data_IF_711826896350
#
_entry.id   IF_711826896350
#
_cell.length_a   1.000
_cell.length_b   1.000
_cell.length_c   1.000
_cell.angle_alpha   90.00
_cell.angle_beta   90.00
_cell.angle_gamma   90.00
#
_symmetry.space_group_name_H-M   'P 1'
#
loop_
_entity.id
_entity.type
_entity.pdbx_description
1 polymer ?
#
# COMPACT_ATOMS: atom_id res chain seq x y z
N UNK A 1 4.26 -11.10 -31.83
CA UNK A 1 3.49 -9.96 -31.02
C UNK A 1 3.86 -10.51 -29.44
N UNK A 2 4.41 -9.49 -28.65
CA UNK A 2 5.18 -9.62 -27.49
C UNK A 2 4.02 -8.93 -26.61
N UNK A 3 3.86 -9.83 -25.70
CA UNK A 3 2.47 -9.35 -24.74
C UNK A 3 2.66 -7.92 -23.88
N UNK A 4 2.06 -7.36 -23.82
CA UNK A 4 2.52 -6.22 -22.98
C UNK A 4 2.98 -6.68 -21.54
N UNK A 5 4.55 -6.09 -21.51
CA UNK A 5 5.46 -6.75 -20.23
C UNK A 5 4.67 -5.69 -19.28
N UNK A 6 4.66 -5.90 -18.01
CA UNK A 6 3.90 -5.25 -17.11
C UNK A 6 5.03 -5.35 -15.74
N UNK A 7 5.16 -4.06 -14.95
CA UNK A 7 6.46 -4.39 -13.98
C UNK A 7 5.77 -4.98 -13.12
N UNK A 8 5.89 -5.76 -12.10
CA UNK A 8 5.06 -5.81 -10.83
C UNK A 8 5.48 -5.70 -9.77
N UNK A 9 5.60 -4.83 -9.02
CA UNK A 9 5.68 -4.80 -7.68
C UNK A 9 4.59 -4.94 -6.38
N UNK A 10 5.35 -5.97 -5.48
CA UNK A 10 4.62 -6.55 -4.12
C UNK A 10 5.63 -6.31 -3.20
N UNK A 11 4.89 -5.83 -1.86
CA UNK A 11 5.63 -5.79 -0.34
C UNK A 11 4.49 -6.29 0.20
N UNK A 12 4.57 -6.70 1.72
CA UNK A 12 4.00 -7.38 2.90
C UNK A 12 4.47 -6.66 3.90
N UNK A 13 3.55 -6.38 5.51
CA UNK A 13 4.30 -6.62 6.22
C UNK A 13 2.75 -7.29 7.37
N UNK A 14 3.57 -8.00 7.83
CA UNK A 14 2.89 -8.65 9.09
C UNK A 14 2.75 -7.65 10.70
N UNK A 15 1.54 -7.41 10.97
CA UNK A 15 1.37 -6.55 12.09
C UNK A 15 0.70 -7.07 13.03
N UNK A 16 0.98 -7.17 14.26
CA UNK A 16 0.58 -7.41 15.61
C UNK A 16 -0.84 -6.94 16.41
N UNK A 17 -1.66 -6.61 15.30
CA UNK A 17 -3.11 -6.26 15.28
C UNK A 17 -4.19 -6.92 14.91
N UNK A 18 -5.83 -6.35 15.04
CA UNK A 18 -6.74 -6.70 14.57
C UNK A 18 -6.80 -6.56 12.81
N UNK A 19 -7.67 -6.97 12.22
CA UNK A 19 -8.24 -5.76 10.87
C UNK A 19 -8.64 -4.83 11.01
N UNK A 20 -9.27 -4.94 12.32
CA UNK A 20 -10.28 -3.83 12.93
C UNK A 20 -9.77 -2.69 13.19
N UNK A 21 -8.32 -3.26 13.79
CA UNK A 21 -7.48 -2.49 14.40
C UNK A 21 -6.69 -1.26 13.07
N UNK A 22 -6.44 -2.37 12.04
CA UNK A 22 -5.46 -1.73 11.19
C UNK A 22 -6.37 -0.78 10.10
N UNK A 23 -7.49 -1.18 10.33
CA UNK A 23 -8.69 -0.45 9.03
C UNK A 23 -8.82 0.66 10.00
N UNK A 24 -9.06 1.09 11.46
CA UNK A 24 -8.96 2.27 11.59
C UNK A 24 -7.80 3.34 11.38
N UNK A 25 -6.86 2.78 11.50
CA UNK A 25 -5.45 3.82 10.89
C UNK A 25 -5.83 4.26 9.12
N UNK A 26 -6.84 3.09 8.84
CA UNK A 26 -6.63 3.68 7.24
C UNK A 26 -8.18 4.59 7.44
N UNK A 27 -8.95 4.34 8.28
CA UNK A 27 -10.07 5.44 8.08
C UNK A 27 -9.91 7.05 8.40
N UNK A 28 -8.70 7.64 8.64
CA UNK A 28 -8.57 8.96 8.50
C UNK A 28 -8.77 9.43 6.97
N UNK A 29 -8.62 10.75 7.14
CA UNK A 29 -9.71 11.59 5.87
C UNK A 29 -8.20 11.34 4.66
N UNK A 30 -7.34 10.88 4.53
CA UNK A 30 -6.14 10.59 3.37
C UNK A 30 -5.18 9.23 4.03
N UNK A 31 -6.06 8.19 3.44
CA UNK A 31 -4.91 6.91 4.34
C UNK A 31 -3.51 6.84 3.88
N UNK A 32 -3.56 7.01 2.42
CA UNK A 32 -2.65 6.97 1.04
C UNK A 32 -1.74 7.99 1.33
N UNK A 33 -1.98 9.13 2.37
CA UNK A 33 -0.88 10.29 2.67
C UNK A 33 -0.34 9.99 3.63
N UNK A 34 -1.57 9.41 4.91
CA UNK A 34 -0.78 9.37 5.96
C UNK A 34 0.37 7.72 5.97
N UNK A 35 0.20 7.30 5.39
CA UNK A 35 1.18 6.07 5.27
C UNK A 35 1.88 5.75 4.16
N UNK A 36 1.73 6.84 3.25
CA UNK A 36 2.74 6.52 2.41
C UNK A 36 3.41 7.78 2.09
N UNK A 37 3.24 8.52 2.83
CA UNK A 37 4.11 9.79 2.54
C UNK A 37 3.73 10.91 1.38
N UNK A 38 2.33 10.41 0.69
CA UNK A 38 2.34 10.73 -0.39
C UNK A 38 1.22 12.47 -0.03
N UNK A 39 1.42 13.40 -1.14
CA UNK A 39 0.88 14.68 -1.26
C UNK A 39 -0.19 14.33 -2.30
N UNK A 40 -1.60 14.31 -1.56
CA UNK A 40 -2.75 14.49 -2.62
C UNK A 40 -3.68 15.69 -3.02
N UNK A 41 -3.90 15.88 -4.06
CA UNK A 41 -4.62 17.24 -4.57
C UNK A 41 -6.38 16.17 -5.27
N UNK A 42 -7.06 16.72 -5.60
CA UNK A 42 -8.58 16.25 -6.13
C UNK A 42 -8.15 15.02 -7.44
N UNK A 43 -6.88 15.55 -7.95
CA UNK A 43 -6.44 13.95 -9.31
C UNK A 43 -5.50 13.60 -9.25
N UNK A 44 -4.93 14.57 -8.33
CA UNK A 44 -2.97 13.69 -8.54
C UNK A 44 -2.58 13.02 -7.03
N UNK A 45 -1.91 12.17 -6.76
CA UNK A 45 -0.79 11.50 -5.63
C UNK A 45 0.18 11.74 -6.13
N UNK A 46 1.46 13.10 -5.58
CA UNK A 46 2.91 12.58 -5.76
C UNK A 46 3.32 11.72 -4.17
N UNK A 47 4.22 10.80 -5.36
CA UNK A 47 5.00 9.95 -4.44
C UNK A 47 6.37 10.45 -4.08
N UNK A 48 6.64 10.14 -2.84
CA UNK A 48 8.08 10.98 -2.38
C UNK A 48 8.70 9.75 -1.78
N UNK A 49 9.88 9.73 -2.35
CA UNK A 49 11.07 8.34 -1.69
C UNK A 49 11.93 9.19 -1.46
N UNK A 50 13.31 8.23 -0.96
CA UNK A 50 14.27 8.26 -1.28
C UNK A 50 14.98 8.58 -2.21
N UNK A 51 14.66 7.39 -3.75
CA UNK A 51 14.67 7.18 -4.94
C UNK A 51 14.22 8.53 -5.98
N UNK A 52 13.36 9.52 -5.22
CA UNK A 52 12.83 11.05 -5.80
C UNK A 52 11.68 10.68 -6.07
N UNK A 53 10.67 11.52 -6.60
CA UNK A 53 9.81 11.77 -6.62
C UNK A 53 8.27 11.40 -7.80
N UNK A 54 7.71 10.49 -8.22
CA UNK A 54 6.62 10.77 -9.20
C UNK A 54 5.13 10.63 -9.15
N UNK A 55 4.43 11.69 -9.98
CA UNK A 55 3.03 12.01 -10.18
C UNK A 55 2.08 11.00 -10.49
N UNK A 56 1.19 10.57 -9.54
CA UNK A 56 0.30 9.51 -10.25
C UNK A 56 -1.08 10.55 -10.81
N UNK A 57 -1.70 10.43 -11.73
CA UNK A 57 -2.74 11.07 -11.81
C UNK A 57 -3.97 10.13 -11.77
N UNK A 58 -4.66 10.10 -11.08
CA UNK A 58 -5.40 8.94 -10.75
C UNK A 58 -7.14 9.07 -11.79
N UNK A 59 -7.67 8.09 -12.27
CA UNK A 59 -8.56 7.89 -12.63
C UNK A 59 -9.63 7.41 -11.79
N UNK A 60 -9.22 6.47 -10.88
CA UNK A 60 -9.95 5.94 -9.83
C UNK A 60 -9.47 5.70 -8.92
N UNK A 61 -10.65 5.65 -7.69
CA UNK A 61 -9.80 5.30 -6.60
C UNK A 61 -11.14 5.06 -5.67
N UNK A 62 -10.81 3.35 -5.32
CA UNK A 62 -11.89 2.49 -4.85
C UNK A 62 -11.72 1.89 -3.68
N UNK A 63 -12.11 2.01 -2.73
CA UNK A 63 -12.52 1.07 -1.77
C UNK A 63 -13.64 0.34 -1.57
N UNK A 64 -13.29 -1.39 -1.62
CA UNK A 64 -13.64 -2.81 -1.42
C UNK A 64 -13.97 -2.71 0.02
N UNK A 65 -15.00 -3.01 0.80
CA UNK A 65 -15.36 -3.17 1.96
C UNK A 65 -15.25 -4.94 2.56
N UNK A 66 -15.83 -5.14 1.21
CA UNK A 66 -16.28 -7.07 1.65
C UNK A 66 -14.57 -7.58 1.39
N UNK A 67 -13.82 -7.01 0.24
CA UNK A 67 -12.33 -7.87 0.42
C UNK A 67 -11.69 -6.67 1.41
N UNK A 68 -12.07 -6.03 1.59
CA UNK A 68 -10.82 -4.87 2.60
C UNK A 68 -9.58 -4.64 1.80
N UNK A 69 -9.54 -3.95 0.90
CA UNK A 69 -8.93 -3.77 -0.61
C UNK A 69 -9.36 -2.40 -0.44
N UNK A 70 -8.01 -1.59 -0.97
CA UNK A 70 -8.49 0.02 -1.90
C UNK A 70 -7.43 -0.55 -2.89
N UNK A 71 -8.10 -0.07 -4.12
CA UNK A 71 -7.73 -0.06 -5.74
C UNK A 71 -7.34 1.37 -6.02
N UNK A 72 -6.31 1.35 -6.63
CA UNK A 72 -6.58 2.72 -7.44
C UNK A 72 -5.65 2.60 -8.51
N UNK A 73 -6.18 3.31 -9.73
CA UNK A 73 -5.87 3.54 -10.94
C UNK A 73 -5.60 4.64 -11.30
N UNK A 74 -4.70 4.67 -12.40
CA UNK A 74 -4.02 5.77 -12.92
C UNK A 74 -2.85 5.60 -14.07
N UNK A 75 -2.30 7.00 -14.14
CA UNK A 75 -0.81 7.37 -14.98
C UNK A 75 -0.23 7.74 -14.51
N UNK A 76 0.91 7.54 -14.32
CA UNK A 76 2.20 8.67 -14.27
C UNK A 76 3.41 8.62 -15.71
N UNK A 77 2.85 9.64 -16.37
CA UNK A 77 2.89 10.02 -17.85
C UNK A 77 2.69 9.44 -18.76
N UNK A 78 3.13 8.39 -19.45
CA UNK A 78 2.37 7.57 -20.17
C UNK A 78 2.48 6.22 -19.42
N UNK A 79 2.57 6.02 -18.42
CA UNK A 79 2.63 4.68 -17.85
C UNK A 79 1.33 4.49 -17.01
N UNK A 80 0.55 3.41 -17.37
CA UNK A 80 -0.79 2.99 -16.92
C UNK A 80 0.18 2.40 -15.24
N UNK A 81 -1.11 2.37 -14.29
CA UNK A 81 -0.21 2.08 -13.25
C UNK A 81 -2.16 1.77 -12.10
N UNK A 82 -1.99 0.77 -12.13
CA UNK A 82 -2.79 -0.29 -11.32
C UNK A 82 -2.53 -0.71 -9.94
N UNK A 83 -2.85 -0.09 -8.92
CA UNK A 83 -2.39 -0.58 -7.57
C UNK A 83 -3.33 -0.90 -6.36
N UNK A 84 -3.46 -1.87 -5.79
CA UNK A 84 -4.09 -1.95 -4.87
C UNK A 84 -3.61 -2.25 -3.20
N UNK A 85 -3.62 -1.95 -1.99
CA UNK A 85 -3.18 -2.45 -0.66
C UNK A 85 -4.32 -3.31 0.13
N UNK A 86 -4.30 -4.63 0.58
CA UNK A 86 -5.06 -5.53 0.60
C UNK A 86 -4.68 -5.86 2.50
N UNK A 87 -6.02 -5.99 3.35
CA UNK A 87 -5.83 -6.15 4.65
C UNK A 87 -6.09 -7.71 4.24
N UNK A 88 -5.69 -8.91 5.42
CA UNK A 88 -5.54 -9.88 5.59
C UNK A 88 -5.75 -10.88 7.23
N UNK A 89 -6.47 -11.18 7.80
CA UNK A 89 -6.53 -11.42 8.99
C UNK A 89 -5.80 -12.91 8.74
N UNK A 90 -4.87 -12.93 9.67
CA UNK A 90 -3.97 -13.94 9.99
C UNK A 90 -3.92 -14.39 11.51
N UNK A 91 -3.15 -15.62 11.67
CA UNK A 91 -2.69 -16.13 12.73
C UNK A 91 -1.22 -15.57 13.21
N UNK A 92 -1.12 -14.65 13.88
CA UNK A 92 0.26 -13.93 14.02
C UNK A 92 1.05 -14.95 15.20
N UNK A 93 0.35 -15.18 15.94
CA UNK A 93 1.50 -16.58 16.66
C UNK A 93 0.40 -17.62 17.63
N UNK A 94 1.00 -18.68 18.02
CA UNK A 94 0.74 -19.71 19.17
C UNK A 94 1.14 -19.62 20.06
N UNK A 95 0.51 -19.28 21.77
CA UNK A 95 1.44 -19.31 22.50
C UNK A 95 0.49 -19.98 23.95
N UNK A 96 0.69 -20.77 24.62
CA UNK A 96 0.10 -21.27 25.52
C UNK A 96 -1.66 -21.38 25.41
N UNK A 97 -1.74 -22.12 24.40
CA UNK A 97 -3.06 -22.89 23.50
C UNK A 97 -3.78 -21.16 23.28
N UNK A 98 -3.30 -20.27 23.53
CA UNK A 98 -4.00 -18.89 23.11
C UNK A 98 -3.52 -18.54 21.76
N UNK A 99 -4.36 -18.49 20.47
CA UNK A 99 -4.41 -17.60 19.33
C UNK A 99 -4.37 -15.90 19.33
N UNK A 100 -2.85 -15.78 19.01
CA UNK A 100 -2.68 -13.96 18.38
C UNK A 100 -3.13 -14.01 17.43
N UNK A 101 -4.50 -13.53 16.92
CA UNK A 101 -4.35 -12.45 15.51
C UNK A 101 -3.44 -11.95 14.94
N UNK A 102 -3.36 -11.19 13.80
CA UNK A 102 -2.36 -10.32 13.46
C UNK A 102 -3.09 -10.02 11.33
N UNK A 103 -2.30 -9.09 11.45
CA UNK A 103 -3.00 -8.46 9.53
C UNK A 103 -2.02 -8.31 9.25
N UNK A 104 -1.78 -9.50 7.89
CA UNK A 104 -1.29 -9.12 6.79
C UNK A 104 -1.26 -8.15 5.37
N UNK A 105 -0.58 -7.03 5.58
CA UNK A 105 -0.65 -5.92 4.73
C UNK A 105 -0.25 -5.89 3.60
N UNK A 106 -0.64 -6.03 2.17
CA UNK A 106 -0.13 -6.41 0.88
C UNK A 106 -0.54 -5.31 0.24
N UNK A 107 0.33 -4.56 -0.43
CA UNK A 107 0.67 -4.02 -1.40
C UNK A 107 0.90 -3.87 -2.53
N UNK A 108 0.31 -3.81 -3.82
CA UNK A 108 0.75 -4.38 -5.04
C UNK A 108 0.38 -3.18 -6.19
N UNK A 109 1.24 -3.07 -7.28
CA UNK A 109 1.26 -2.13 -8.23
C UNK A 109 1.68 -2.85 -9.47
N UNK A 110 0.91 -2.76 -10.86
CA UNK A 110 0.97 -3.01 -11.78
C UNK A 110 1.35 -2.02 -12.82
N UNK A 111 2.39 -1.64 -13.34
CA UNK A 111 2.93 -0.18 -13.90
C UNK A 111 3.18 -1.04 -15.48
N UNK A 112 2.27 -0.24 -16.45
CA UNK A 112 2.26 -0.50 -18.18
C UNK A 112 3.87 -0.15 -18.54
N UNK A 113 3.90 -0.64 -19.72
CA UNK A 113 5.52 -0.61 -20.34
C UNK A 113 5.29 1.54 -21.04
N UNK A 114 6.34 1.93 -20.59
CA UNK A 114 6.39 3.58 -20.77
C UNK A 114 8.00 4.04 -20.66
N UNK A 115 8.24 5.01 -21.00
CA UNK A 115 9.32 6.10 -21.41
C UNK A 115 10.13 5.63 -20.04
N UNK A 116 9.89 5.70 -18.56
CA UNK A 116 10.53 5.81 -17.27
C UNK A 116 9.80 4.76 -16.46
N UNK A 117 9.43 3.85 -16.76
CA UNK A 117 9.09 2.57 -16.34
C UNK A 117 10.01 2.22 -14.85
N UNK A 118 10.68 2.23 -15.22
CA UNK A 118 12.17 1.96 -14.35
C UNK A 118 12.34 2.83 -13.37
N UNK A 119 12.21 3.87 -13.36
CA UNK A 119 12.17 5.26 -12.49
C UNK A 119 11.13 4.99 -11.53
N UNK A 120 9.97 5.09 -12.00
CA UNK A 120 8.37 4.60 -11.25
C UNK A 120 8.73 3.76 -10.47
N UNK A 121 9.20 2.14 -11.08
CA UNK A 121 9.44 1.48 -10.41
C UNK A 121 10.25 1.16 -8.96
N UNK A 122 11.15 1.91 -9.01
CA UNK A 122 11.94 2.08 -7.78
C UNK A 122 11.84 2.71 -7.11
N UNK A 123 10.73 4.22 -7.71
CA UNK A 123 9.99 5.17 -6.24
C UNK A 123 9.12 4.27 -6.21
N UNK A 124 8.27 3.89 -6.81
CA UNK A 124 6.95 2.89 -5.87
C UNK A 124 7.48 1.77 -4.75
N UNK A 125 8.67 0.97 -5.49
CA UNK A 125 9.24 0.00 -4.29
C UNK A 125 9.66 0.87 -3.08
N UNK A 126 10.51 2.04 -3.25
CA UNK A 126 10.60 2.49 -1.76
C UNK A 126 9.92 3.30 -1.01
N UNK A 127 8.75 3.44 -1.85
CA UNK A 127 7.21 3.91 -1.10
C UNK A 127 6.85 3.05 -0.16
N UNK A 128 6.55 1.69 -0.83
CA UNK A 128 6.26 0.32 -0.27
C UNK A 128 6.95 0.18 0.97
N UNK A 129 8.08 -0.03 1.19
CA UNK A 129 8.66 -0.33 1.98
C UNK A 129 8.96 0.54 3.22
N UNK A 130 9.04 2.12 2.91
CA UNK A 130 8.85 3.08 3.94
C UNK A 130 7.45 3.45 4.60
N UNK A 131 6.76 3.02 3.12
CA UNK A 131 4.97 2.98 4.06
C UNK A 131 4.50 1.98 4.96
N UNK A 132 5.39 0.38 4.62
CA UNK A 132 4.75 -0.65 5.25
C UNK A 132 5.73 -0.54 6.56
N UNK A 133 6.64 -0.21 6.92
CA UNK A 133 7.31 -0.02 7.75
C UNK A 133 6.84 1.38 8.73
N UNK A 134 6.46 1.98 7.99
CA UNK A 134 5.75 2.90 8.47
C UNK A 134 4.41 2.71 9.54
N UNK A 135 3.37 2.12 8.79
CA UNK A 135 2.66 1.00 9.40
C UNK A 135 2.73 0.27 10.85
N UNK A 136 3.95 -1.04 10.56
CA UNK A 136 4.48 -1.63 11.19
C UNK A 136 4.84 -0.90 12.82
N UNK A 137 5.54 0.30 12.68
CA UNK A 137 5.88 0.61 13.77
C UNK A 137 4.79 1.25 14.20
N UNK A 138 3.52 1.89 13.61
CA UNK A 138 2.81 2.59 14.01
C UNK A 138 2.16 1.43 14.98
N UNK A 139 1.57 0.54 14.41
CA UNK A 139 0.41 -0.63 14.42
C UNK A 139 1.03 -1.60 16.00
N UNK A 140 2.68 -1.55 15.65
CA UNK A 140 3.40 -2.32 16.93
C UNK A 140 3.21 -1.13 18.28
N UNK A 141 3.33 -0.44 17.93
CA UNK A 141 3.45 0.59 19.23
C UNK A 141 2.33 0.75 20.15
N UNK A 142 1.16 0.63 19.20
CA UNK A 142 -0.40 0.09 19.88
C UNK A 142 -0.28 -0.65 21.00
N UNK A 143 -0.33 -0.35 21.93
CA UNK A 143 0.09 -0.98 23.32
C UNK A 143 -1.54 -1.56 23.24
N UNK A 144 -1.59 -2.92 22.62
CA UNK A 144 -3.13 -4.06 23.35
C UNK A 144 -2.66 -3.83 25.15
N UNK A 145 -3.40 -2.79 25.21
CA UNK A 145 -3.55 -2.77 26.86
C UNK A 145 -4.50 -3.70 26.92
N UNK A 146 -4.37 -4.77 27.13
CA UNK A 146 -5.29 -5.91 27.58
C UNK A 146 -5.48 -5.40 28.72
#
# INVERSE_FOLDING_TARGET
MTAAELTLIDDQVLVACTVDEAMQLLDGPDPIAAWFRATRNETTTTITSAEGDCVLERTSERWHPTDQALTIDGRIGDIHVHAHLTLMAVVHSISDGHVNHGTEIWVHAELGRGSHTRRAARIITAAFAHGLEHIRLELDRSPNVG
#
